data_IF_391776924663
#
_entry.id   IF_391776924663
#
_cell.length_a   1.000
_cell.length_b   1.000
_cell.length_c   1.000
_cell.angle_alpha   90.00
_cell.angle_beta   90.00
_cell.angle_gamma   90.00
#
_symmetry.space_group_name_H-M   'P 1'
#
loop_
_entity.id
_entity.type
_entity.pdbx_description
1 polymer ?
#
# COMPACT_ATOMS: atom_id res chain seq x y z
N UNK A 1 12.93 2.41 9.98
CA UNK A 1 11.77 2.95 8.71
C UNK A 1 9.95 2.41 8.84
N UNK A 2 10.05 0.86 9.24
CA UNK A 2 8.86 0.38 9.81
C UNK A 2 7.69 1.30 10.71
N UNK A 3 8.41 1.50 11.92
CA UNK A 3 7.96 2.47 12.91
C UNK A 3 7.87 3.94 12.98
N UNK A 4 8.75 4.42 11.66
CA UNK A 4 8.30 5.57 11.64
C UNK A 4 7.35 5.81 10.95
N UNK A 5 7.06 4.72 9.75
CA UNK A 5 5.96 4.94 9.19
C UNK A 5 4.69 4.90 9.19
N UNK A 6 4.62 3.81 10.40
CA UNK A 6 3.76 3.51 11.39
C UNK A 6 3.24 5.16 12.05
N UNK A 7 3.39 5.67 12.93
CA UNK A 7 3.58 7.13 13.71
C UNK A 7 3.47 7.76 12.60
N UNK A 8 3.84 8.09 11.48
CA UNK A 8 3.33 9.29 10.41
C UNK A 8 2.14 9.25 9.75
N UNK A 9 1.80 8.04 10.06
CA UNK A 9 0.14 7.55 9.40
C UNK A 9 -1.00 7.59 10.07
N UNK A 10 -0.38 7.58 11.83
CA UNK A 10 -1.25 7.51 12.95
C UNK A 10 -1.37 9.57 13.30
N UNK A 11 0.08 10.06 13.32
CA UNK A 11 0.12 11.63 13.06
C UNK A 11 -1.42 12.11 12.17
N UNK A 12 -1.17 11.43 10.74
CA UNK A 12 -2.08 11.86 9.84
C UNK A 12 -3.02 11.62 9.91
N UNK A 13 -3.74 10.91 10.90
CA UNK A 13 -5.05 10.75 10.78
C UNK A 13 -5.96 11.47 11.48
N UNK A 14 -5.81 12.36 12.17
CA UNK A 14 -6.39 13.42 12.91
C UNK A 14 -6.92 14.24 11.91
N UNK A 15 -5.83 14.85 11.02
CA UNK A 15 -5.74 15.74 9.98
C UNK A 15 -6.50 15.30 8.95
N UNK A 16 -6.41 14.32 8.70
CA UNK A 16 -7.34 13.49 7.39
C UNK A 16 -8.32 12.47 7.45
N UNK A 17 -9.73 12.74 8.19
CA UNK A 17 -11.40 12.17 8.15
C UNK A 17 -11.02 11.05 7.09
N UNK A 18 -11.09 11.50 6.10
CA UNK A 18 -11.19 10.21 4.88
C UNK A 18 -10.07 9.51 4.11
N UNK A 19 -8.58 8.96 5.59
CA UNK A 19 -7.77 8.56 5.29
C UNK A 19 -8.39 6.99 6.02
N UNK A 20 -8.02 5.95 5.10
CA UNK A 20 -7.90 4.58 5.20
C UNK A 20 -6.95 3.85 5.10
N UNK A 21 -6.46 2.61 5.93
CA UNK A 21 -5.43 1.97 5.94
C UNK A 21 -5.61 0.43 5.59
N UNK A 22 -5.18 -0.66 4.35
CA UNK A 22 -5.61 -1.46 3.73
C UNK A 22 -4.10 -1.92 3.91
N UNK A 23 -4.36 -3.30 4.37
CA UNK A 23 -2.97 -4.60 4.46
C UNK A 23 -3.36 -5.68 3.99
N UNK A 24 -2.26 -6.56 3.55
CA UNK A 24 -2.41 -7.73 3.13
C UNK A 24 -2.10 -8.86 4.23
N UNK A 25 -2.91 -8.77 5.67
CA UNK A 25 -1.92 -9.60 6.26
C UNK A 25 -0.53 -9.66 6.97
N UNK A 26 -0.38 -8.50 6.80
CA UNK A 26 1.21 -8.70 7.34
C UNK A 26 1.06 -7.26 8.11
N UNK A 27 2.49 -7.31 8.76
CA UNK A 27 2.99 -6.01 9.56
C UNK A 27 2.39 -6.38 10.54
N UNK A 28 3.20 -7.31 11.54
CA UNK A 28 3.00 -8.11 12.71
C UNK A 28 4.12 -7.20 13.43
N UNK A 29 3.42 -6.22 14.97
CA UNK A 29 4.76 -5.79 15.72
C UNK A 29 4.87 -4.24 15.01
N UNK A 30 4.30 -3.97 13.98
CA UNK A 30 4.64 -2.67 13.26
C UNK A 30 3.20 -1.86 13.32
N UNK A 31 2.14 -2.85 13.30
CA UNK A 31 0.71 -1.77 12.14
C UNK A 31 0.09 -1.82 13.74
N UNK A 32 -0.15 -2.89 14.76
CA UNK A 32 -1.05 -2.57 15.69
C UNK A 32 -1.33 -1.32 16.23
N UNK A 33 -0.70 -0.57 16.58
CA UNK A 33 -1.31 0.71 16.87
C UNK A 33 -2.00 1.77 15.55
N UNK A 34 -1.53 1.33 14.73
CA UNK A 34 -2.30 1.90 13.24
C UNK A 34 -4.03 1.21 13.53
N UNK A 35 -3.76 0.04 13.20
CA UNK A 35 -5.13 -0.93 13.51
C UNK A 35 -6.16 -0.21 15.12
N UNK A 36 -5.09 -0.08 16.30
CA UNK A 36 -6.18 0.38 17.12
C UNK A 36 -6.13 2.13 17.15
N UNK A 37 -5.72 3.18 16.01
CA UNK A 37 -6.36 4.37 15.84
C UNK A 37 -7.21 4.18 15.10
N UNK A 38 -7.04 3.58 14.05
CA UNK A 38 -7.74 3.66 12.57
C UNK A 38 -9.28 2.49 13.26
N UNK A 39 -9.09 1.91 13.28
CA UNK A 39 -10.51 0.99 14.04
C UNK A 39 -11.28 0.66 12.92
N UNK A 40 -12.54 0.62 12.17
CA UNK A 40 -12.91 0.40 11.14
C UNK A 40 -12.44 0.93 9.69
N UNK A 41 -11.66 2.31 10.20
CA UNK A 41 -10.53 2.37 8.57
C UNK A 41 -9.58 1.62 8.67
N UNK A 42 -9.22 0.57 9.21
CA UNK A 42 -8.14 -0.50 8.66
C UNK A 42 -8.73 -1.74 8.59
N UNK A 43 -8.30 -1.88 7.36
CA UNK A 43 -8.79 -3.08 6.43
C UNK A 43 -7.92 -4.18 7.02
N UNK A 44 -7.78 -5.18 7.06
CA UNK A 44 -6.81 -6.48 6.73
C UNK A 44 -7.75 -6.91 5.57
N UNK A 45 -7.31 -6.80 4.40
CA UNK A 45 -7.60 -7.76 2.95
C UNK A 45 -7.40 -9.02 2.62
N UNK A 46 -6.60 -9.61 3.70
CA UNK A 46 -5.96 -11.33 4.04
C UNK A 46 -5.14 -10.95 2.15
N UNK A 47 -4.24 -12.57 2.51
CA UNK A 47 -3.17 -12.37 0.93
C UNK A 47 -4.25 -11.89 -0.73
N UNK A 48 -4.14 -10.90 -0.59
CA UNK A 48 -5.14 -11.14 -1.79
C UNK A 48 -4.82 -9.07 -2.55
N UNK A 49 -3.51 -9.45 -2.85
CA UNK A 49 -3.08 -7.60 -2.92
C UNK A 49 -3.91 -6.90 -4.48
N UNK A 50 -4.27 -8.51 -5.23
CA UNK A 50 -4.93 -7.91 -6.46
C UNK A 50 -6.65 -7.25 -6.17
N UNK A 51 -6.90 -7.86 -5.09
CA UNK A 51 -8.57 -7.50 -4.79
C UNK A 51 -8.12 -6.14 -3.60
N UNK A 52 -7.19 -6.12 -2.86
CA UNK A 52 -6.75 -5.04 -1.85
C UNK A 52 -6.69 -3.38 -3.02
N UNK A 53 -5.59 -4.00 -3.80
CA UNK A 53 -5.38 -2.20 -4.95
C UNK A 53 -7.20 -2.13 -5.98
N UNK A 54 -8.07 -3.13 -5.91
CA UNK A 54 -9.17 -2.64 -6.58
C UNK A 54 -10.40 -2.45 -5.94
N UNK A 55 -10.32 -2.70 -4.55
CA UNK A 55 -11.26 -2.13 -3.28
C UNK A 55 -10.52 -0.73 -2.70
N UNK A 56 -9.28 -0.19 -3.09
CA UNK A 56 -8.24 0.98 -2.56
C UNK A 56 -8.96 1.78 -3.51
N UNK A 57 -8.66 1.41 -5.08
CA UNK A 57 -9.27 2.44 -6.32
C UNK A 57 -10.47 2.82 -6.06
N UNK A 58 -12.11 1.98 -5.69
CA UNK A 58 -13.21 2.15 -5.25
C UNK A 58 -13.22 3.13 -3.99
N UNK A 59 -12.87 3.13 -3.27
CA UNK A 59 -12.44 3.70 -1.81
C UNK A 59 -12.31 5.06 -2.12
N UNK A 60 -11.12 4.79 -3.00
CA UNK A 60 -10.56 6.40 -3.59
C UNK A 60 -11.92 7.30 -4.50
N UNK A 61 -12.33 6.49 -5.21
CA UNK A 61 -13.36 6.87 -6.40
C UNK A 61 -14.22 7.81 -5.30
N UNK A 62 -14.61 7.27 -4.22
CA UNK A 62 -15.69 7.38 -3.39
C UNK A 62 -15.57 8.57 -2.37
N UNK A 63 -14.30 9.13 -2.63
CA UNK A 63 -13.45 10.27 -1.81
C UNK A 63 -12.17 9.88 -0.71
N UNK A 64 -12.69 8.62 -0.68
CA UNK A 64 -11.41 8.54 0.33
C UNK A 64 -9.74 8.48 0.36
N UNK A 65 -9.11 8.46 1.03
CA UNK A 65 -7.61 8.42 0.85
C UNK A 65 -7.00 7.06 0.99
N UNK A 66 -7.08 6.20 0.59
CA UNK A 66 -6.40 4.67 0.76
C UNK A 66 -4.72 4.67 0.93
N UNK A 67 -4.18 4.02 1.75
CA UNK A 67 -3.00 3.49 1.65
C UNK A 67 -2.93 1.73 1.80
N UNK A 68 -2.29 1.80 1.06
CA UNK A 68 -2.34 -0.11 0.53
C UNK A 68 -0.98 -0.03 1.07
N UNK A 69 -1.23 -1.09 1.92
CA UNK A 69 -0.02 -1.56 2.75
C UNK A 69 0.89 -2.79 2.46
N UNK A 70 1.89 -3.91 1.79
CA UNK A 70 2.56 -5.07 1.51
C UNK A 70 4.07 -5.03 1.56
N UNK A 71 4.61 -5.71 1.24
CA UNK A 71 5.51 -6.30 0.90
C UNK A 71 5.78 -5.81 -0.15
N UNK A 72 7.22 -5.12 -0.54
CA UNK A 72 7.09 -4.38 -2.18
C UNK A 72 6.77 -4.94 -3.87
N UNK A 73 7.51 -6.20 -3.49
CA UNK A 73 7.00 -7.32 -5.16
C UNK A 73 5.64 -7.64 -4.56
N UNK A 74 5.05 -7.51 -3.40
CA UNK A 74 3.60 -8.03 -3.77
C UNK A 74 2.39 -6.71 -3.41
N UNK A 75 2.72 -5.54 -3.10
CA UNK A 75 1.87 -4.50 -3.44
C UNK A 75 2.05 -3.64 -4.86
N UNK A 76 3.46 -3.80 -5.90
CA UNK A 76 3.92 -3.68 -6.91
C UNK A 76 3.44 -4.40 -7.91
N UNK A 77 3.85 -5.74 -7.90
CA UNK A 77 3.57 -6.45 -9.31
C UNK A 77 2.73 -7.66 -9.07
N UNK A 78 2.58 -7.95 -8.17
CA UNK A 78 1.20 -8.49 -8.47
C UNK A 78 0.26 -8.11 -8.84
N UNK A 79 -0.15 -6.72 -8.32
CA UNK A 79 -1.82 -6.09 -8.76
C UNK A 79 -1.19 -4.97 -9.74
N UNK A 80 -0.14 -5.43 -10.73
CA UNK A 80 0.29 -4.56 -11.50
C UNK A 80 -1.13 -4.33 -12.25
N UNK A 81 -1.67 -4.96 -13.01
CA UNK A 81 -2.64 -4.60 -13.55
C UNK A 81 -3.83 -3.86 -13.25
N UNK A 82 -4.30 -4.09 -11.85
CA UNK A 82 -5.11 -3.22 -11.05
C UNK A 82 -4.59 -1.69 -11.17
N UNK A 83 -3.15 -1.39 -10.52
CA UNK A 83 -2.47 -0.31 -10.45
C UNK A 83 -2.87 0.36 -11.82
N UNK A 84 -2.09 0.03 -13.03
CA UNK A 84 -2.74 0.63 -14.17
C UNK A 84 -4.05 0.66 -14.71
N UNK A 85 -4.99 0.15 -14.62
CA UNK A 85 -6.30 0.35 -14.95
C UNK A 85 -6.97 0.71 -13.76
N UNK A 86 -7.15 0.89 -12.74
CA UNK A 86 -8.13 1.27 -11.66
C UNK A 86 -7.84 2.20 -11.08
N UNK A 87 -6.09 1.89 -10.73
CA UNK A 87 -5.80 3.38 -9.60
C UNK A 87 -5.43 4.61 -11.40
N UNK A 88 -4.47 4.01 -12.11
CA UNK A 88 -3.48 5.33 -12.62
C UNK A 88 -4.63 5.65 -14.25
N UNK A 89 -5.68 4.78 -14.74
CA UNK A 89 -6.20 5.21 -15.51
C UNK A 89 -7.58 6.00 -15.15
N UNK A 90 -7.98 5.91 -14.08
CA UNK A 90 -8.77 6.77 -13.39
C UNK A 90 -8.26 7.77 -12.45
N UNK A 91 -6.77 8.20 -12.66
CA UNK A 91 -6.20 9.33 -11.98
C UNK A 91 -6.51 9.08 -10.39
N UNK A 92 -6.78 8.23 -9.34
CA UNK A 92 -7.49 8.45 -8.04
C UNK A 92 -5.90 7.94 -7.19
N UNK A 93 -6.59 8.70 -5.85
CA UNK A 93 -5.26 9.18 -5.12
C UNK A 93 -4.84 8.11 -3.93
N UNK A 94 -4.74 6.83 -4.42
CA UNK A 94 -4.46 6.04 -3.76
C UNK A 94 -2.80 6.06 -3.53
N UNK A 95 -2.18 5.61 -2.27
CA UNK A 95 -0.78 5.31 -1.43
C UNK A 95 -0.50 4.02 -1.68
N UNK A 96 0.31 3.41 -2.34
CA UNK A 96 0.81 2.31 -2.73
C UNK A 96 2.06 2.58 -1.73
N UNK A 97 2.48 1.38 -0.65
CA UNK A 97 3.33 1.73 0.41
C UNK A 97 3.85 0.27 0.35
N UNK A 98 5.23 0.17 -0.74
CA UNK A 98 6.26 -0.78 -0.72
C UNK A 98 7.06 -1.20 0.62
N UNK A 99 7.00 -1.78 1.56
CA UNK A 99 7.94 -2.53 2.62
C UNK A 99 9.05 -3.41 2.13
N UNK A 100 10.29 -3.22 1.95
CA UNK A 100 11.28 -3.68 2.17
C UNK A 100 11.90 -3.63 0.70
N UNK A 101 11.74 -3.00 0.04
CA UNK A 101 12.14 -2.81 -1.62
C UNK A 101 13.74 -3.22 -1.85
N UNK A 102 14.21 -3.60 -2.71
CA UNK A 102 15.67 -3.89 -3.46
C UNK A 102 15.77 -5.38 -2.55
N UNK A 103 16.95 -5.59 -1.40
CA UNK A 103 17.32 -6.65 -1.17
C UNK A 103 16.95 -6.79 0.78
N UNK A 104 16.20 -6.06 0.75
CA UNK A 104 15.11 -5.80 2.30
C UNK A 104 14.84 -6.70 2.98
N UNK A 105 14.55 -7.62 2.54
CA UNK A 105 14.29 -8.84 2.74
C UNK A 105 15.34 -10.11 3.10
N UNK A 106 16.75 -10.18 2.86
CA UNK A 106 17.42 -10.83 2.66
C UNK A 106 17.42 -12.24 2.37
N UNK A 107 17.66 -12.75 3.99
CA UNK A 107 17.55 -14.55 3.23
C UNK A 107 16.12 -14.95 2.87
N UNK A 108 15.14 -14.49 2.73
CA UNK A 108 13.72 -14.87 2.22
C UNK A 108 13.71 -14.74 0.58
N UNK A 109 15.03 -14.45 0.22
CA UNK A 109 15.61 -14.58 -1.10
C UNK A 109 14.67 -13.85 -2.23
N UNK A 110 14.74 -14.41 -3.62
CA UNK A 110 13.79 -13.71 -5.21
C UNK A 110 12.85 -13.13 -4.85
N UNK A 111 11.39 -14.39 -3.98
CA UNK A 111 10.40 -14.06 -4.02
C UNK A 111 10.17 -12.92 -3.20
N UNK A 112 11.03 -12.35 -2.40
CA UNK A 112 10.71 -10.97 -1.29
C UNK A 112 11.67 -10.26 -1.88
N UNK A 113 12.12 -10.25 -2.54
CA UNK A 113 13.14 -8.88 -3.21
C UNK A 113 12.85 -8.55 -4.30
N UNK A 114 12.70 -6.64 -4.88
CA UNK A 114 11.99 -6.63 -5.39
C UNK A 114 13.51 -5.43 -5.95
N UNK A 115 13.95 -5.30 -7.48
CA UNK A 115 14.66 -4.83 -7.69
C UNK A 115 14.05 -3.94 -9.15
N UNK A 116 12.88 -4.23 -9.44
CA UNK A 116 12.16 -3.78 -10.79
C UNK A 116 10.71 -2.58 -10.41
N UNK A 117 10.47 -2.74 -8.93
CA UNK A 117 9.37 -2.19 -8.70
C UNK A 117 9.09 -0.17 -9.02
N UNK A 118 10.25 0.63 -9.22
CA UNK A 118 10.50 2.17 -9.18
C UNK A 118 10.18 1.63 -10.97
N UNK A 119 11.35 1.18 -11.68
CA UNK A 119 11.11 1.11 -12.81
C UNK A 119 9.75 0.52 -13.48
N UNK A 120 8.83 -0.47 -13.54
CA UNK A 120 7.69 -1.19 -13.15
C UNK A 120 6.74 0.07 -12.91
N UNK A 121 6.93 0.76 -11.52
CA UNK A 121 5.98 1.92 -11.43
C UNK A 121 5.87 3.25 -12.01
N UNK A 122 7.10 3.84 -12.77
CA UNK A 122 7.32 5.10 -13.41
C UNK A 122 7.22 4.80 -14.74
N UNK A 123 6.79 3.69 -15.40
CA UNK A 123 6.31 3.34 -16.73
C UNK A 123 4.55 3.81 -17.01
N UNK A 124 4.07 3.85 -15.48
CA UNK A 124 2.47 3.81 -15.75
C UNK A 124 2.42 5.07 -15.83
N UNK A 125 1.36 6.17 -16.29
CA UNK A 125 1.17 7.50 -16.38
C UNK A 125 -0.03 7.72 -15.15
N UNK A 126 0.49 8.87 -14.59
CA UNK A 126 0.52 9.73 -13.48
C UNK A 126 0.64 9.03 -12.11
N UNK A 127 1.42 8.32 -12.63
CA UNK A 127 1.96 7.46 -10.99
C UNK A 127 3.36 8.36 -10.85
N UNK A 128 3.37 8.81 -9.52
CA UNK A 128 4.85 9.05 -8.82
C UNK A 128 5.03 8.04 -7.73
N UNK A 129 6.25 8.74 -7.90
CA UNK A 129 7.41 7.00 -7.36
C UNK A 129 8.26 7.87 -6.61
N UNK A 130 8.63 8.13 -5.39
CA UNK A 130 8.92 8.87 -4.35
C UNK A 130 10.12 7.49 -2.87
#
# INVERSE_FOLDING_TARGET
MRVEFAQSIIDSFDKKPNLVFITGDLGYMALEKVQQKFGERFINAGVAEQNMVTVAAAMAYEGFTPFVYSISPFVTLRPYEQIRNDVCLHNLPVKLVGNGGGYGYGILGATHHNLEDIGAMRILPKMKVY
#
